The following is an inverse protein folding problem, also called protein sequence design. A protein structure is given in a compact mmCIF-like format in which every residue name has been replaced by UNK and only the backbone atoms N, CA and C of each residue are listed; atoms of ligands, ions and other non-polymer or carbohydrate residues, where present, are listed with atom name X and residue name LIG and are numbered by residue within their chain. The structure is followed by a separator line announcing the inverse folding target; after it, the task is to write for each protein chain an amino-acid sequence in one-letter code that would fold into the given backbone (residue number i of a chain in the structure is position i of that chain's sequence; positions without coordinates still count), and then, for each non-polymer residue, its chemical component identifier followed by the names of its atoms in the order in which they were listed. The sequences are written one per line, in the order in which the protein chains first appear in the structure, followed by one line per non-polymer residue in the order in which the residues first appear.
data_IF_291086003711
#
_entry.id   IF_291086003711
#
_cell.length_a   1.000
_cell.length_b   1.000
_cell.length_c   1.000
_cell.angle_alpha   90.00
_cell.angle_beta   90.00
_cell.angle_gamma   90.00
#
_symmetry.space_group_name_H-M   'P 1'
#
loop_
_entity.id
_entity.type
_entity.pdbx_description
1 polymer ?
#
# COMPACT_ATOMS: atom_id res chain seq x y z
N UNK A 1 -3.81 -15.13 20.72
CA UNK A 1 -4.55 -13.53 21.05
C UNK A 1 -2.83 -12.69 20.64
N UNK A 2 -3.30 -11.63 19.73
CA UNK A 2 -2.02 -11.07 19.36
C UNK A 2 -2.33 -9.63 18.89
N UNK A 3 -1.36 -9.26 19.15
CA UNK A 3 -1.18 -7.71 18.48
C UNK A 3 -0.17 -7.48 17.57
N UNK A 4 -0.27 -7.23 16.54
CA UNK A 4 -0.63 -7.06 14.88
C UNK A 4 0.10 -5.62 14.65
N UNK A 5 1.25 -5.61 14.32
CA UNK A 5 2.15 -4.33 13.57
C UNK A 5 1.85 -4.63 12.07
N UNK A 6 1.21 -4.15 11.27
CA UNK A 6 1.07 -4.14 9.92
C UNK A 6 1.16 -3.13 9.47
N UNK A 7 1.97 -3.48 7.68
CA UNK A 7 2.77 -2.51 7.36
C UNK A 7 2.28 -2.99 5.62
N UNK A 8 1.99 -1.46 5.13
CA UNK A 8 1.21 -1.82 3.98
C UNK A 8 1.95 -1.65 2.88
N UNK A 9 1.46 -0.76 1.51
CA UNK A 9 2.83 -1.39 0.07
C UNK A 9 4.16 -1.08 0.49
N UNK A 10 4.85 -1.14 -0.03
CA UNK A 10 6.39 -0.23 0.02
C UNK A 10 6.54 0.59 -0.79
N UNK A 11 6.43 0.10 -2.39
CA UNK A 11 6.96 0.70 -3.41
C UNK A 11 8.57 1.87 -3.64
N UNK A 12 8.90 0.70 -2.93
CA UNK A 12 10.66 0.82 -2.45
C UNK A 12 11.11 2.25 -1.31
N UNK A 13 10.06 2.57 -0.60
CA UNK A 13 9.98 3.59 0.27
C UNK A 13 10.64 2.81 1.74
N UNK A 14 11.54 3.81 1.97
CA UNK A 14 12.27 3.64 3.60
C UNK A 14 11.18 3.53 4.59
N UNK A 15 10.15 4.24 4.69
CA UNK A 15 9.21 4.17 5.97
C UNK A 15 8.65 3.15 6.51
N UNK A 16 8.83 1.65 6.32
CA UNK A 16 9.28 0.39 7.40
C UNK A 16 10.35 0.99 7.89
N UNK A 17 11.24 1.71 7.72
CA UNK A 17 12.48 1.53 8.77
C UNK A 17 11.58 1.67 10.42
N UNK A 18 11.26 2.92 10.47
CA UNK A 18 10.52 3.35 11.45
C UNK A 18 9.60 2.67 12.32
N UNK A 19 9.66 1.23 11.81
CA UNK A 19 8.58 -0.22 12.29
C UNK A 19 10.01 -0.15 13.45
N UNK A 20 11.27 -0.49 13.30
CA UNK A 20 12.44 -0.71 14.11
C UNK A 20 12.93 0.00 15.18
N UNK A 21 11.41 1.06 15.54
CA UNK A 21 11.95 2.10 16.55
C UNK A 21 11.01 1.46 17.65
N UNK A 22 9.67 0.44 17.53
CA UNK A 22 8.94 0.10 18.41
C UNK A 22 9.58 -1.03 19.10
N UNK A 23 9.18 -1.36 20.50
CA UNK A 23 9.91 -2.29 20.99
C UNK A 23 8.76 -3.71 21.15
N UNK A 24 9.75 -4.65 20.91
CA UNK A 24 8.77 -6.29 20.68
C UNK A 24 8.19 -6.85 21.45
N UNK A 25 7.97 -5.51 22.77
CA UNK A 25 6.45 -5.92 23.69
C UNK A 25 5.44 -4.91 23.04
N UNK A 26 5.59 -4.30 21.88
CA UNK A 26 4.43 -3.55 21.51
C UNK A 26 3.18 -4.72 20.78
N UNK A 27 3.92 -5.85 20.05
CA UNK A 27 3.54 -6.40 19.26
C UNK A 27 3.66 -7.96 19.58
N UNK A 28 3.68 -8.84 19.02
CA UNK A 28 3.49 -10.47 18.79
C UNK A 28 3.85 -10.57 17.64
N UNK A 29 3.39 -9.77 16.43
CA UNK A 29 4.17 -10.12 14.98
C UNK A 29 4.11 -8.76 13.91
N UNK A 30 5.16 -8.61 13.22
CA UNK A 30 4.91 -7.61 12.19
C UNK A 30 4.29 -8.32 11.06
N UNK A 31 4.09 -7.70 9.99
CA UNK A 31 3.31 -8.40 8.85
C UNK A 31 3.31 -7.66 8.32
N UNK A 32 4.52 -7.28 7.14
CA UNK A 32 4.54 -6.60 5.84
C UNK A 32 3.26 -7.21 4.20
N UNK A 33 2.74 -6.38 3.33
CA UNK A 33 1.84 -6.60 2.99
C UNK A 33 2.13 -6.70 1.87
N UNK A 34 3.57 -6.02 1.12
CA UNK A 34 3.94 -6.36 -0.09
C UNK A 34 3.98 -5.40 -0.68
N UNK A 35 3.91 -5.02 -2.42
CA UNK A 35 4.85 -4.32 -3.06
C UNK A 35 5.98 -3.66 -2.59
N UNK A 36 7.22 -4.42 -2.70
CA UNK A 36 8.71 -3.95 -2.36
C UNK A 36 9.25 -2.90 -3.95
N UNK A 37 8.80 -2.83 -4.77
CA UNK A 37 9.26 -2.54 -5.88
C UNK A 37 8.52 -1.59 -6.56
N UNK A 38 8.67 -0.88 -7.62
CA UNK A 38 8.10 -0.06 -8.20
C UNK A 38 7.80 1.46 -7.82
N UNK A 39 9.19 2.12 -6.93
CA UNK A 39 8.80 3.19 -7.03
C UNK A 39 8.98 4.24 -7.98
N UNK A 40 8.28 5.67 -8.13
CA UNK A 40 8.54 6.58 -8.36
C UNK A 40 10.21 7.14 -8.13
N UNK A 41 9.71 7.61 -7.01
CA UNK A 41 10.91 8.62 -6.23
C UNK A 41 12.51 7.54 -6.07
N UNK A 42 12.19 6.43 -5.89
CA UNK A 42 13.55 5.88 -5.74
C UNK A 42 14.55 5.37 -6.53
N UNK A 43 15.77 5.88 -7.05
CA UNK A 43 15.86 4.99 -8.09
C UNK A 43 17.09 4.11 -7.60
N UNK A 44 18.13 3.03 -8.91
CA UNK A 44 18.60 1.91 -8.45
C UNK A 44 20.22 2.28 -7.92
N UNK A 45 20.81 2.46 -7.52
CA UNK A 45 20.41 0.51 -6.74
C UNK A 45 19.22 0.55 -5.24
N UNK A 46 18.88 1.47 -4.56
CA UNK A 46 18.43 1.78 -3.43
C UNK A 46 17.13 0.99 -3.34
N UNK A 47 16.39 0.62 -4.45
CA UNK A 47 15.16 0.12 -3.87
C UNK A 47 15.36 -1.52 -4.02
N UNK A 48 16.78 -1.98 -4.83
CA UNK A 48 17.04 -3.50 -4.63
C UNK A 48 17.66 -3.58 -2.78
N UNK A 49 18.73 -2.56 -2.67
CA UNK A 49 19.21 -2.64 -1.08
C UNK A 49 18.59 -2.27 -0.07
N UNK A 50 16.84 -1.65 -0.43
CA UNK A 50 16.18 -1.69 0.83
C UNK A 50 15.53 -2.72 1.12
N UNK A 51 14.87 -3.35 -0.67
CA UNK A 51 14.11 -4.85 -0.44
C UNK A 51 15.09 -5.61 0.41
N UNK A 52 16.39 -5.57 0.04
CA UNK A 52 17.83 -6.85 1.13
C UNK A 52 17.44 -6.30 2.16
N UNK A 53 17.49 -5.19 2.94
CA UNK A 53 17.64 -4.99 4.46
C UNK A 53 15.69 -5.20 4.61
N UNK A 54 14.58 -5.38 3.77
CA UNK A 54 13.36 -5.94 4.36
C UNK A 54 13.81 -7.33 4.70
N UNK A 55 13.80 -8.21 3.76
CA UNK A 55 14.39 -9.62 3.55
C UNK A 55 15.25 -9.87 5.29
N UNK A 56 16.32 -9.10 4.82
CA UNK A 56 18.00 -9.60 6.53
C UNK A 56 16.81 -9.11 7.57
N UNK A 57 15.87 -7.94 7.75
CA UNK A 57 15.40 -7.65 8.99
C UNK A 57 13.88 -9.12 9.46
N UNK A 58 13.37 -9.03 7.89
CA UNK A 58 12.42 -10.46 8.77
C UNK A 58 12.89 -11.69 8.76
N UNK A 59 14.26 -12.21 8.81
CA UNK A 59 15.51 -13.52 8.49
C UNK A 59 14.98 -13.26 10.31
N UNK A 60 15.91 -12.36 10.58
CA UNK A 60 15.96 -12.35 12.11
C UNK A 60 15.01 -13.02 12.91
N UNK A 61 13.45 -12.94 12.87
CA UNK A 61 12.60 -13.75 13.24
C UNK A 61 11.47 -13.74 12.59
N UNK A 62 11.41 -14.77 11.67
CA UNK A 62 11.01 -15.63 10.70
C UNK A 62 9.14 -16.22 11.04
N UNK A 63 9.54 -15.90 12.97
CA UNK A 63 8.19 -16.08 13.19
C UNK A 63 7.24 -15.48 13.86
N UNK A 64 8.01 -14.28 13.96
CA UNK A 64 7.18 -13.12 14.25
C UNK A 64 7.14 -12.24 13.54
N UNK A 65 7.76 -12.45 12.14
CA UNK A 65 8.12 -10.97 10.84
C UNK A 65 7.47 -12.10 10.20
N UNK A 66 6.32 -11.60 9.22
CA UNK A 66 5.99 -11.95 7.74
C UNK A 66 6.31 -11.04 6.84
N UNK A 67 6.43 -11.79 5.90
CA UNK A 67 7.01 -11.40 4.04
C UNK A 67 5.93 -11.79 3.46
N UNK A 68 4.87 -11.01 2.97
CA UNK A 68 3.57 -11.23 1.57
C UNK A 68 4.18 -10.64 1.33
N UNK A 69 3.52 -11.40 -0.51
CA UNK A 69 3.72 -11.02 -1.60
C UNK A 69 2.62 -10.34 -2.25
N UNK A 70 2.75 -8.86 -2.74
CA UNK A 70 2.23 -8.19 -3.23
C UNK A 70 1.70 -8.45 -5.11
N UNK A 71 0.95 -7.78 -5.54
CA UNK A 71 0.67 -7.63 -7.23
C UNK A 71 1.78 -7.55 -8.01
N UNK A 72 2.63 -5.98 -7.53
CA UNK A 72 4.16 -5.26 -8.17
C UNK A 72 5.27 -6.38 -7.86
N UNK A 73 5.15 -7.35 -6.97
CA UNK A 73 6.25 -8.47 -6.73
C UNK A 73 6.14 -9.37 -7.76
N UNK A 74 4.81 -9.73 -7.74
CA UNK A 74 4.48 -11.00 -8.53
C UNK A 74 4.47 -11.00 -9.97
N UNK A 75 4.72 -9.67 -10.54
CA UNK A 75 4.56 -9.25 -12.07
C UNK A 75 6.16 -9.53 -11.98
N UNK A 76 6.86 -9.43 -11.51
CA UNK A 76 8.42 -10.09 -12.23
C UNK A 76 8.43 -11.42 -12.09
N UNK A 77 7.71 -12.19 -11.39
CA UNK A 77 7.89 -13.93 -11.31
C UNK A 77 6.96 -14.64 -11.94
N UNK A 78 5.47 -13.77 -12.35
CA UNK A 78 4.78 -14.58 -13.16
C UNK A 78 5.58 -15.01 -14.71
N UNK A 79 5.44 -16.35 -15.18
CA UNK A 79 5.44 -16.83 -16.10
C UNK A 79 4.40 -16.92 -16.69
N UNK A 80 2.88 -16.82 -16.72
CA UNK A 80 2.06 -16.14 -17.72
C UNK A 80 1.99 -15.19 -18.62
N UNK A 81 0.94 -14.93 -19.74
CA UNK A 81 1.28 -13.95 -20.48
C UNK A 81 0.96 -12.81 -20.30
N UNK A 82 -0.14 -12.14 -19.02
CA UNK A 82 -0.51 -11.31 -18.95
C UNK A 82 0.26 -10.94 -16.87
N UNK A 83 0.84 -11.61 -16.98
CA UNK A 83 1.32 -10.96 -15.27
C UNK A 83 2.64 -9.99 -15.24
N UNK A 84 2.66 -9.53 -16.52
CA UNK A 84 3.68 -8.24 -16.42
C UNK A 84 3.29 -6.92 -16.18
N UNK A 85 1.80 -6.93 -16.24
CA UNK A 85 0.60 -5.75 -16.22
C UNK A 85 0.62 -5.03 -15.00
N UNK A 86 1.59 -4.58 -14.51
CA UNK A 86 1.01 -3.86 -13.03
C UNK A 86 1.90 -2.20 -13.62
N UNK A 87 1.17 -1.13 -12.96
CA UNK A 87 1.61 0.05 -12.85
C UNK A 87 3.19 0.28 -12.32
N UNK A 88 3.90 1.04 -13.06
CA UNK A 88 5.58 0.99 -12.76
C UNK A 88 6.23 0.14 -13.22
N UNK A 89 5.62 -0.80 -13.18
CA UNK A 89 6.77 -2.29 -13.57
C UNK A 89 8.04 -1.52 -14.27
N UNK A 90 9.19 -2.25 -13.87
CA UNK A 90 10.39 -1.78 -14.59
C UNK A 90 11.16 -2.77 -15.47
N UNK A 91 10.80 -2.39 -16.52
CA UNK A 91 11.57 -2.89 -18.38
C UNK A 91 12.68 -2.01 -18.31
N UNK A 92 13.68 -1.28 -17.72
CA UNK A 92 14.93 -0.67 -18.05
C UNK A 92 16.01 -1.48 -17.38
N UNK A 93 17.13 -0.92 -17.59
CA UNK A 93 18.58 -1.66 -17.29
C UNK A 93 19.03 -0.80 -15.94
N UNK A 94 19.88 -1.59 -15.38
CA UNK A 94 20.85 -1.53 -14.16
C UNK A 94 22.10 -1.80 -14.74
N UNK A 95 22.53 -0.83 -14.94
CA UNK A 95 24.38 -1.22 -15.59
C UNK A 95 24.45 -1.95 -16.73
N UNK A 96 24.56 -3.10 -17.18
CA UNK A 96 24.96 -4.02 -17.87
C UNK A 96 23.21 -5.04 -17.69
N UNK A 97 22.51 -5.32 -16.85
CA UNK A 97 21.72 -6.32 -16.22
C UNK A 97 20.51 -5.58 -16.63
N UNK A 98 19.41 -6.57 -16.92
CA UNK A 98 17.94 -5.71 -17.27
C UNK A 98 17.28 -5.57 -15.58
N UNK A 99 16.78 -4.64 -15.19
CA UNK A 99 16.13 -4.41 -14.43
C UNK A 99 15.02 -5.97 -13.77
N UNK A 100 14.59 -6.18 -14.69
CA UNK A 100 12.99 -7.21 -14.48
C UNK A 100 14.22 -8.52 -13.78
N UNK A 101 15.27 -8.64 -14.28
CA UNK A 101 16.06 -9.97 -14.29
C UNK A 101 16.93 -9.87 -12.71
N UNK A 102 17.50 -8.70 -12.52
CA UNK A 102 17.84 -8.82 -10.57
C UNK A 102 16.83 -8.21 -9.96
N UNK A 103 15.30 -8.17 -9.90
CA UNK A 103 14.30 -7.97 -9.54
C UNK A 103 13.83 -9.35 -9.06
N UNK A 104 13.96 -9.92 -9.99
CA UNK A 104 13.35 -11.44 -10.28
C UNK A 104 14.69 -12.53 -9.22
N UNK A 105 15.86 -12.01 -9.65
CA UNK A 105 16.75 -12.66 -8.20
C UNK A 105 16.38 -12.44 -7.09
N UNK A 106 16.37 -11.54 -7.12
CA UNK A 106 16.00 -10.81 -5.23
C UNK A 106 14.76 -11.43 -5.28
N UNK A 107 13.44 -11.14 -5.39
CA UNK A 107 12.48 -12.13 -5.21
C UNK A 107 12.87 -13.66 -4.97
N UNK A 108 13.42 -14.11 -5.92
CA UNK A 108 13.47 -15.80 -5.71
C UNK A 108 14.60 -15.98 -4.63
N UNK A 109 15.89 -15.35 -4.70
CA UNK A 109 16.59 -15.06 -3.44
C UNK A 109 15.78 -14.99 -1.86
N UNK A 110 14.51 -14.83 -1.76
CA UNK A 110 13.56 -14.13 -0.79
C UNK A 110 12.33 -15.37 -0.18
N UNK A 111 12.41 -16.03 -1.47
CA UNK A 111 11.61 -17.53 -1.60
C UNK A 111 11.63 -18.38 -0.28
N UNK A 112 12.62 -18.52 0.44
CA UNK A 112 12.44 -18.81 2.14
C UNK A 112 11.30 -18.21 3.04
N UNK A 113 11.05 -17.05 2.66
CA UNK A 113 10.28 -15.94 3.57
C UNK A 113 8.98 -15.63 3.03
N UNK A 114 8.99 -15.64 1.53
CA UNK A 114 7.84 -15.06 0.93
C UNK A 114 6.19 -15.76 1.48
N UNK A 115 5.73 -15.15 1.30
CA UNK A 115 4.25 -16.09 1.67
C UNK A 115 3.09 -15.28 0.77
N UNK A 116 2.09 -15.49 0.20
CA UNK A 116 0.77 -15.39 0.20
C UNK A 116 0.06 -14.58 1.25
N UNK A 117 -0.51 -15.22 2.45
CA UNK A 117 -1.11 -15.08 3.50
C UNK A 117 -0.48 -15.19 4.79
N UNK A 118 -0.84 -14.44 6.18
CA UNK A 118 -0.68 -14.90 6.97
C UNK A 118 -1.99 -15.21 7.84
N UNK A 119 -2.14 -16.30 8.80
CA UNK A 119 -3.54 -16.15 9.65
C UNK A 119 -2.95 -16.62 10.83
N UNK A 120 -3.46 -15.71 12.04
CA UNK A 120 -3.79 -15.45 13.17
C UNK A 120 -4.87 -15.31 14.16
N UNK A 121 -5.16 -16.08 15.33
CA UNK A 121 -6.57 -16.04 15.81
C UNK A 121 -7.43 -15.29 14.80
N UNK A 122 -7.90 -16.14 13.80
CA UNK A 122 -8.94 -16.37 12.66
C UNK A 122 -9.14 -15.33 12.03
N UNK A 123 -7.64 -14.03 12.23
CA UNK A 123 -7.91 -13.08 11.02
C UNK A 123 -7.01 -13.43 9.96
N UNK A 124 -7.22 -13.33 8.75
CA UNK A 124 -6.11 -13.25 7.39
C UNK A 124 -5.68 -12.06 7.12
N UNK A 125 -4.45 -12.18 7.24
CA UNK A 125 -3.65 -11.33 6.72
C UNK A 125 -3.06 -11.19 5.06
N UNK A 126 -3.45 -10.45 3.67
CA UNK A 126 -2.75 -10.56 2.56
C UNK A 126 -2.86 -9.30 1.84
N UNK A 127 -1.89 -9.71 0.85
CA UNK A 127 -1.96 -7.94 0.18
C UNK A 127 -3.35 -7.45 0.13
N UNK A 128 -4.43 -7.98 -1.20
CA UNK A 128 -5.69 -7.84 -1.49
C UNK A 128 -6.71 -8.34 -0.99
N UNK A 129 -6.60 -9.42 -0.28
CA UNK A 129 -8.28 -9.95 0.24
C UNK A 129 -8.77 -11.56 -0.41
N UNK A 130 -9.30 -11.91 0.03
CA UNK A 130 -9.93 -13.36 -0.61
C UNK A 130 -11.14 -13.64 -0.74
N UNK A 131 -11.93 -13.22 -1.96
CA UNK A 131 -13.03 -13.88 -2.29
C UNK A 131 -13.76 -14.87 -2.64
N UNK A 132 -14.64 -15.11 -1.88
CA UNK A 132 -15.69 -16.61 -1.76
C UNK A 132 -15.94 -17.22 -3.25
N UNK A 133 -15.89 -16.05 -4.69
CA UNK A 133 -15.46 -16.49 -6.05
C UNK A 133 -13.89 -17.12 -6.18
N UNK A 134 -12.98 -16.02 -6.00
CA UNK A 134 -12.09 -16.64 -6.46
C UNK A 134 -11.34 -18.01 -5.77
N UNK A 135 -11.01 -17.80 -4.21
CA UNK A 135 -11.36 -18.65 -3.03
C UNK A 135 -11.76 -20.25 -3.80
N UNK A 136 -12.98 -20.52 -4.76
CA UNK A 136 -13.35 -21.38 -5.41
C UNK A 136 -12.80 -21.39 -6.40
N UNK A 137 -12.24 -20.76 -7.17
CA UNK A 137 -11.50 -20.96 -8.58
C UNK A 137 -10.19 -21.90 -7.90
N UNK A 138 -9.52 -20.94 -6.75
CA UNK A 138 -8.16 -21.73 -6.31
C UNK A 138 -8.60 -23.25 -5.94
N UNK A 139 -9.50 -23.25 -5.15
CA UNK A 139 -10.06 -24.60 -4.62
C UNK A 139 -9.99 -25.58 -6.23
N UNK A 140 -10.10 -25.24 -7.47
CA UNK A 140 -10.40 -26.11 -8.79
C UNK A 140 -8.66 -26.17 -8.94
N UNK A 141 -7.90 -25.73 -8.60
CA UNK A 141 -7.02 -25.04 -9.00
C UNK A 141 -5.59 -26.57 -8.18
N UNK A 142 -6.12 -25.95 -6.70
CA UNK A 142 -5.59 -27.34 -6.04
C UNK A 142 -6.04 -28.45 -6.37
N UNK A 143 -7.33 -29.05 -6.73
CA UNK A 143 -7.31 -30.09 -7.06
C UNK A 143 -7.22 -30.64 -8.30
N UNK A 144 -6.37 -29.90 -9.02
CA UNK A 144 -5.87 -29.69 -10.44
C UNK A 144 -4.09 -30.52 -10.28
N UNK A 145 -3.68 -29.49 -9.16
CA UNK A 145 -2.35 -29.72 -8.74
C UNK A 145 -2.06 -30.97 -8.28
N UNK A 146 -3.01 -31.32 -6.98
CA UNK A 146 -3.18 -32.46 -5.42
C UNK A 146 -4.17 -33.61 -5.81
N UNK A 147 -5.23 -33.35 -6.47
CA UNK A 147 -5.71 -34.09 -6.42
C UNK A 147 -7.53 -34.15 -5.35
N UNK A 148 -7.08 -32.92 -4.53
CA UNK A 148 -7.74 -32.56 -3.50
C UNK A 148 -8.42 -31.36 -3.69
N UNK A 149 -9.83 -30.34 -3.48
CA UNK A 149 -10.25 -29.53 -3.16
C UNK A 149 -10.05 -29.00 -1.95
N UNK A 150 -9.35 -29.71 -1.21
CA UNK A 150 -8.63 -28.58 0.40
C UNK A 150 -8.33 -27.37 0.28
N UNK A 151 -8.37 -26.69 1.06
CA UNK A 151 -8.07 -24.91 1.06
C UNK A 151 -7.77 -24.67 2.34
N UNK A 152 -6.75 -24.14 3.00
CA UNK A 152 -6.41 -22.81 4.17
C UNK A 152 -4.99 -22.62 3.68
N UNK A 153 -4.48 -21.49 4.84
CA UNK A 153 -3.43 -20.89 4.32
C UNK A 153 -2.55 -21.65 4.27
N UNK A 154 -1.72 -22.22 5.11
CA UNK A 154 -1.25 -23.22 5.15
C UNK A 154 -0.84 -24.09 3.66
N UNK A 155 -2.06 -24.67 3.48
CA UNK A 155 -1.83 -25.26 1.90
C UNK A 155 -1.44 -23.83 0.96
N UNK A 156 -2.07 -23.01 1.15
CA UNK A 156 -1.74 -22.07 -0.56
C UNK A 156 -0.17 -21.41 -0.24
N UNK A 157 -0.05 -21.77 1.24
CA UNK A 157 1.36 -20.79 0.97
C UNK A 157 2.76 -22.17 1.20
N UNK A 158 1.97 -23.19 1.31
CA UNK A 158 3.20 -24.63 0.92
C UNK A 158 3.09 -24.80 -0.40
N UNK A 159 1.81 -24.60 -1.18
CA UNK A 159 1.87 -24.54 -3.07
C UNK A 159 2.73 -23.34 -3.44
N UNK A 160 2.09 -22.10 -2.96
CA UNK A 160 3.22 -21.40 -2.90
C UNK A 160 4.58 -21.35 -3.15
N UNK A 161 5.53 -21.62 -2.35
CA UNK A 161 6.54 -22.17 -1.85
C UNK A 161 7.09 -23.45 -2.82
N UNK A 162 6.44 -24.64 -3.33
CA UNK A 162 6.73 -25.44 -4.19
C UNK A 162 6.78 -24.99 -5.61
N UNK A 163 5.84 -23.88 -5.68
CA UNK A 163 5.68 -22.90 -6.88
C UNK A 163 7.25 -22.26 -6.99
N UNK A 164 7.62 -21.36 -6.25
CA UNK A 164 8.68 -20.87 -6.30
C UNK A 164 10.41 -21.70 -5.88
N UNK A 165 10.05 -22.94 -5.80
CA UNK A 165 10.99 -24.15 -5.56
C UNK A 165 11.27 -24.38 -7.28
N UNK A 166 10.18 -24.83 -7.59
CA UNK A 166 10.15 -25.21 -9.08
C UNK A 166 10.18 -24.11 -10.37
N UNK A 167 10.18 -23.37 -9.68
CA UNK A 167 10.07 -21.83 -10.86
C UNK A 167 10.95 -22.04 -11.80
N UNK A 168 11.97 -22.49 -12.18
CA UNK A 168 13.44 -22.66 -13.61
C UNK A 168 12.51 -24.06 -13.77
N UNK A 169 11.97 -24.93 -13.89
CA UNK A 169 12.24 -26.32 -14.38
C UNK A 169 11.28 -26.23 -16.10
N UNK A 170 11.84 -26.82 -16.91
CA UNK A 170 11.08 -26.45 -18.18
C UNK A 170 9.98 -26.99 -18.38
N UNK A 171 9.33 -27.88 -17.63
CA UNK A 171 7.64 -27.74 -17.81
C UNK A 171 6.90 -28.06 -16.31
N UNK A 172 6.70 -26.43 -16.76
CA UNK A 172 6.16 -26.00 -15.50
C UNK A 172 4.04 -25.60 -15.64
N UNK A 173 3.81 -26.36 -16.63
CA UNK A 173 2.67 -26.70 -17.40
C UNK A 173 1.90 -26.29 -16.39
N UNK A 174 1.71 -27.77 -15.17
CA UNK A 174 1.07 -27.40 -14.10
C UNK A 174 0.63 -26.46 -12.64
N UNK A 175 1.58 -25.25 -13.20
CA UNK A 175 1.55 -24.50 -12.60
C UNK A 175 0.83 -22.95 -13.10
N UNK A 176 1.04 -23.35 -14.36
CA UNK A 176 -0.06 -22.01 -15.49
C UNK A 176 -1.20 -21.74 -14.62
N UNK A 177 -2.35 -22.70 -14.45
CA UNK A 177 -3.19 -22.02 -13.53
C UNK A 177 -3.32 -21.29 -12.11
N UNK A 178 -2.40 -22.12 -11.41
CA UNK A 178 -1.93 -21.35 -9.83
C UNK A 178 -1.18 -19.85 -10.43
N UNK A 179 -0.25 -19.79 -11.54
CA UNK A 179 0.32 -18.29 -12.03
C UNK A 179 -0.52 -17.59 -12.35
N UNK A 180 -1.76 -17.72 -13.12
CA UNK A 180 -2.83 -16.95 -13.74
C UNK A 180 -3.68 -16.34 -12.97
N UNK A 181 -3.91 -17.53 -11.83
CA UNK A 181 -4.58 -16.90 -10.66
C UNK A 181 -4.64 -15.63 -9.60
N UNK A 182 -2.66 -16.00 -9.58
CA UNK A 182 -2.20 -14.62 -8.78
C UNK A 182 -2.11 -13.41 -9.79
N UNK A 183 -2.11 -13.73 -10.85
CA UNK A 183 -2.05 -12.71 -12.27
C UNK A 183 -3.56 -11.62 -12.23
N UNK A 184 -3.53 -10.57 -12.91
CA UNK A 184 -4.34 -9.77 -13.17
C UNK A 184 -5.09 -10.65 -13.99
N UNK A 185 -6.30 -11.09 -13.51
CA UNK A 185 -7.70 -12.09 -13.87
C UNK A 185 -8.45 -10.99 -14.06
N UNK A 186 -8.62 -10.36 -14.79
CA UNK A 186 -9.78 -9.23 -15.07
C UNK A 186 -10.30 -8.99 -16.03
N UNK A 187 -11.48 -10.27 -16.44
CA UNK A 187 -12.15 -9.59 -18.06
C UNK A 187 -12.83 -8.50 -18.09
N UNK A 188 -13.07 -7.57 -16.85
CA UNK A 188 -14.04 -6.34 -17.28
C UNK A 188 -14.08 -5.02 -16.48
N UNK A 189 -12.73 -5.44 -15.77
CA UNK A 189 -12.12 -3.81 -14.74
C UNK A 189 -10.46 -3.62 -14.86
N UNK A 190 -9.78 -2.82 -15.99
CA UNK A 190 -8.57 -2.71 -15.94
C UNK A 190 -7.37 -2.16 -14.23
N UNK A 191 -8.69 -1.98 -13.51
CA UNK A 191 -7.92 -1.94 -12.29
C UNK A 191 -8.47 -2.78 -11.22
N UNK A 192 -9.14 -3.96 -11.52
CA UNK A 192 -9.42 -4.91 -10.86
C UNK A 192 -10.43 -5.13 -9.86
N UNK A 193 -11.31 -4.44 -9.72
CA UNK A 193 -12.61 -4.67 -8.99
C UNK A 193 -13.56 -5.47 -9.47
N UNK A 194 -12.97 -7.54 -9.72
CA UNK A 194 -13.54 -8.13 -9.73
C UNK A 194 -14.21 -9.57 -8.03
N UNK A 195 -14.73 -9.94 -8.47
CA UNK A 195 -14.69 -11.22 -7.65
C UNK A 195 -13.63 -12.24 -7.48
N UNK A 196 -14.13 -12.45 -9.06
CA UNK A 196 -12.84 -13.81 -9.64
C UNK A 196 -11.71 -13.79 -8.97
N UNK A 197 -11.02 -11.76 -8.64
CA UNK A 197 -9.46 -11.76 -8.62
C UNK A 197 -9.05 -12.08 -7.22
N UNK A 198 -7.84 -12.74 -7.37
CA UNK A 198 -7.16 -13.75 -5.99
C UNK A 198 -6.46 -12.54 -4.84
N UNK A 199 -5.72 -13.28 -4.10
CA UNK A 199 -5.33 -12.23 -3.27
C UNK A 199 -4.23 -10.95 -2.93
N UNK A 200 -3.88 -11.20 -4.54
CA UNK A 200 -2.99 -10.08 -5.13
C UNK A 200 -3.53 -8.46 -5.45
N UNK A 201 -5.07 -9.07 -6.08
CA UNK A 201 -5.80 -7.71 -6.98
C UNK A 201 -7.01 -7.33 -6.67
N UNK A 202 -7.73 -7.98 -5.70
CA UNK A 202 -8.74 -7.93 -5.78
C UNK A 202 -9.40 -6.08 -5.03
N UNK A 203 -9.67 -5.39 -5.57
CA UNK A 203 -10.38 -4.39 -4.98
C UNK A 203 -10.91 -4.04 -3.90
N UNK A 204 -11.65 -3.23 -2.92
CA UNK A 204 -12.53 -3.03 -1.95
C UNK A 204 -13.68 -3.68 -2.17
N UNK A 205 -14.41 -2.76 -3.21
CA UNK A 205 -15.68 -2.84 -3.51
C UNK A 205 -16.06 -4.27 -3.64
N UNK A 206 -15.59 -5.18 -4.57
CA UNK A 206 -15.86 -6.55 -5.06
C UNK A 206 -15.29 -6.88 -3.96
N UNK A 207 -14.19 -6.94 -3.32
CA UNK A 207 -14.35 -7.79 -1.85
C UNK A 207 -15.11 -7.53 -1.28
N UNK A 208 -15.50 -7.00 -0.17
CA UNK A 208 -16.67 -6.50 0.30
C UNK A 208 -17.72 -7.09 0.48
N UNK A 209 -18.14 -7.09 -1.48
CA UNK A 209 -19.15 -7.91 -1.81
C UNK A 209 -19.58 -9.41 -1.91
N UNK A 210 -18.14 -9.99 -1.64
CA UNK A 210 -17.95 -11.56 -1.75
C UNK A 210 -17.07 -11.66 -1.06
N UNK A 211 -16.82 -11.56 0.52
CA UNK A 211 -15.76 -12.27 1.07
C UNK A 211 -15.92 -13.26 1.80
N UNK A 212 -14.80 -13.79 1.42
CA UNK A 212 -14.30 -15.41 1.76
C UNK A 212 -14.30 -15.68 3.15
N UNK A 213 -13.51 -14.88 4.11
CA UNK A 213 -13.08 -15.26 5.55
C UNK A 213 -13.82 -14.45 6.25
N UNK A 214 -14.56 -14.75 7.40
CA UNK A 214 -14.78 -13.96 8.60
C UNK A 214 -14.26 -12.48 8.92
N UNK A 215 -12.96 -12.53 9.06
CA UNK A 215 -12.02 -11.31 9.60
C UNK A 215 -10.82 -11.39 8.25
N UNK A 216 -10.62 -10.37 7.83
CA UNK A 216 -9.45 -10.25 6.64
C UNK A 216 -9.05 -8.61 7.23
N UNK A 217 -7.78 -8.40 7.01
CA UNK A 217 -6.79 -7.24 7.05
C UNK A 217 -5.96 -7.20 5.16
N UNK A 218 -6.23 -6.26 5.19
CA UNK A 218 -5.29 -6.02 3.45
C UNK A 218 -4.55 -4.46 3.29
N UNK A 219 -3.51 -4.29 2.48
CA UNK A 219 -2.47 -4.01 2.26
C UNK A 219 -2.67 -3.21 0.93
N UNK A 220 -3.57 -3.75 0.14
CA UNK A 220 -3.70 -3.40 -1.60
C UNK A 220 -4.76 -2.54 -1.52
N UNK A 221 -4.83 -1.12 -1.18
CA UNK A 221 -6.32 -0.24 -1.66
C UNK A 221 -6.23 1.01 -2.05
N UNK A 222 -5.75 1.84 -0.99
CA UNK A 222 -5.11 3.26 -1.41
C UNK A 222 -6.25 4.03 -0.38
N UNK A 223 -7.45 2.96 0.12
CA UNK A 223 -8.50 3.77 0.79
C UNK A 223 -8.38 4.35 1.93
N UNK A 224 -7.39 4.37 3.03
CA UNK A 224 -6.80 5.06 4.17
C UNK A 224 -7.07 6.43 3.84
N UNK A 225 -7.28 7.19 4.50
CA UNK A 225 -7.39 8.69 4.41
C UNK A 225 -5.88 9.18 5.59
N UNK A 226 -5.89 8.69 6.87
CA UNK A 226 -5.21 8.96 7.86
C UNK A 226 -4.95 7.89 8.89
N UNK A 227 -5.82 6.56 8.87
CA UNK A 227 -5.81 5.80 10.43
C UNK A 227 -6.43 4.69 9.32
N UNK A 228 -6.41 3.44 9.60
CA UNK A 228 -7.33 2.17 9.34
C UNK A 228 -8.24 2.17 9.04
N UNK A 229 -8.83 1.71 8.28
CA UNK A 229 -10.51 1.46 8.11
C UNK A 229 -11.24 -0.20 8.64
N UNK A 230 -12.08 0.30 9.51
CA UNK A 230 -12.67 -1.14 10.07
C UNK A 230 -14.28 -1.49 9.14
N UNK A 231 -14.34 -1.84 8.35
CA UNK A 231 -15.67 -2.45 7.33
C UNK A 231 -16.15 -3.83 7.58
N UNK A 232 -17.31 -3.54 7.80
CA UNK A 232 -18.19 -4.81 7.60
C UNK A 232 -18.88 -5.08 6.74
N UNK A 233 -19.03 -6.14 6.17
CA UNK A 233 -20.34 -6.48 5.18
C UNK A 233 -21.09 -7.95 5.92
N UNK A 234 -22.67 -7.55 6.27
CA UNK A 234 -23.30 -7.93 7.24
C UNK A 234 -21.79 -8.64 8.81
N UNK A 235 -21.43 -9.81 8.56
CA UNK A 235 -21.15 -10.49 9.61
C UNK A 235 -19.65 -10.52 9.87
N UNK A 236 -19.31 -10.56 8.22
CA UNK A 236 -17.59 -10.68 8.04
C UNK A 236 -16.91 -9.14 8.44
N UNK A 237 -16.20 -8.96 8.45
CA UNK A 237 -15.01 -8.19 9.12
C UNK A 237 -13.98 -8.09 8.22
N UNK A 238 -13.48 -6.57 7.70
CA UNK A 238 -12.34 -6.48 7.06
C UNK A 238 -11.57 -4.93 7.77
N UNK A 239 -10.19 -5.21 7.76
CA UNK A 239 -9.22 -3.97 8.01
C UNK A 239 -8.35 -3.95 6.93
N UNK A 240 -8.96 -2.50 6.70
CA UNK A 240 -7.90 -1.74 5.16
C UNK A 240 -6.77 -1.17 5.82
N UNK A 241 -5.84 -1.01 5.61
CA UNK A 241 -4.35 -0.29 6.71
C UNK A 241 -3.74 0.61 5.61
N UNK A 242 -4.44 0.58 3.88
CA UNK A 242 -3.43 1.70 2.75
C UNK A 242 -3.85 2.58 2.56
N UNK A 243 -3.02 3.74 2.33
CA UNK A 243 -3.33 5.10 1.96
C UNK A 243 -2.68 4.99 0.45
N UNK A 244 -2.77 6.21 0.02
CA UNK A 244 -2.55 6.69 -1.40
C UNK A 244 -0.91 7.06 -0.94
N UNK A 245 -0.94 7.42 0.20
CA UNK A 245 0.77 7.32 0.45
C UNK A 245 1.53 6.54 0.50
N UNK A 246 1.24 5.45 1.12
CA UNK A 246 2.03 3.79 1.54
C UNK A 246 2.47 4.27 3.11
N UNK A 247 2.17 5.46 4.13
CA UNK A 247 3.33 5.80 5.27
C UNK A 247 1.95 5.36 5.93
N UNK A 248 0.82 4.65 6.10
CA UNK A 248 -0.16 3.91 6.78
C UNK A 248 0.28 2.61 7.60
N UNK A 249 1.40 2.17 8.74
CA UNK A 249 1.80 1.26 9.69
C UNK A 249 0.83 1.23 10.82
N UNK A 250 0.61 0.42 11.08
CA UNK A 250 -0.35 0.52 13.06
C UNK A 250 -0.50 -0.57 13.74
N UNK A 251 -0.40 -1.13 15.03
CA UNK A 251 -0.93 -1.88 15.86
C UNK A 251 -2.36 -1.87 15.75
N UNK A 252 -2.57 -3.30 15.26
CA UNK A 252 -3.90 -4.00 15.48
C UNK A 252 -3.90 -5.12 16.46
N UNK A 253 -5.24 -4.97 17.63
CA UNK A 253 -4.76 -5.70 18.42
C UNK A 253 -6.31 -6.58 18.38
N UNK A 254 -6.35 -8.38 18.02
CA UNK A 254 -7.06 -9.15 17.47
C UNK A 254 -8.06 -8.82 18.57
N UNK A 255 -8.13 -8.38 19.97
CA UNK A 255 -8.95 -8.69 20.95
C UNK A 255 -9.54 -7.26 21.44
N UNK A 256 -9.40 -6.27 20.45
CA UNK A 256 -9.99 -5.16 20.74
C UNK A 256 -10.94 -4.62 19.57
N UNK A 257 -12.30 -4.77 19.89
CA UNK A 257 -13.80 -4.50 19.58
C UNK A 257 -13.27 -3.35 19.37
N UNK A 258 -13.24 -3.17 17.51
CA UNK A 258 -13.17 -1.51 17.10
C UNK A 258 -14.82 -1.89 16.03
N UNK A 259 -14.98 0.12 16.05
CA UNK A 259 -16.16 0.26 15.62
C UNK A 259 -16.26 -0.02 14.02
N UNK A 260 -16.94 -1.10 13.57
CA UNK A 260 -17.04 -1.34 12.17
C UNK A 260 -17.87 -0.48 11.58
N UNK A 261 -18.04 -0.16 10.64
CA UNK A 261 -18.89 0.62 9.22
C UNK A 261 -18.85 -0.29 8.06
N UNK A 262 -20.58 0.28 7.05
CA UNK A 262 -20.23 0.16 5.83
C UNK A 262 -19.77 0.95 5.33
N UNK A 263 -19.63 0.22 4.31
CA UNK A 263 -18.60 0.60 3.09
C UNK A 263 -19.55 2.20 2.79
N UNK A 264 -20.43 2.11 2.17
CA UNK A 264 -21.60 3.51 2.40
C UNK A 264 -21.38 4.62 3.70
N UNK A 265 -21.43 3.86 4.71
CA UNK A 265 -21.38 4.70 6.01
C UNK A 265 -19.89 5.47 5.63
N UNK A 266 -18.62 4.56 5.13
CA UNK A 266 -17.66 5.10 5.11
C UNK A 266 -16.98 6.04 4.46
N UNK A 267 -17.44 6.03 2.76
CA UNK A 267 -17.58 6.82 1.54
C UNK A 267 -18.58 8.51 2.23
N UNK A 268 -19.31 8.33 2.84
CA UNK A 268 -19.83 9.32 3.75
C UNK A 268 -18.96 10.05 4.29
N UNK A 269 -18.61 9.27 5.24
CA UNK A 269 -17.20 9.73 6.77
C UNK A 269 -16.58 10.19 5.30
N UNK A 270 -15.86 10.00 4.51
CA UNK A 270 -14.46 10.49 3.96
C UNK A 270 -15.01 11.38 2.95
N UNK A 271 -15.89 11.61 2.44
CA UNK A 271 -16.29 12.70 1.46
C UNK A 271 -16.21 13.73 2.52
N UNK A 272 -16.93 13.58 3.64
CA UNK A 272 -17.10 14.77 4.62
C UNK A 272 -15.55 15.48 5.00
N UNK A 273 -14.71 14.43 5.10
CA UNK A 273 -13.66 14.27 5.64
C UNK A 273 -12.86 15.07 4.98
N UNK A 274 -12.87 14.97 3.42
CA UNK A 274 -12.18 15.11 2.44
C UNK A 274 -12.50 16.68 1.96
N UNK A 275 -13.55 17.15 1.97
CA UNK A 275 -14.35 18.60 2.09
C UNK A 275 -13.36 19.41 2.70
N UNK A 276 -13.28 18.68 4.34
CA UNK A 276 -12.61 20.19 5.10
C UNK A 276 -11.29 19.92 4.94
N UNK A 277 -10.84 19.27 4.43
CA UNK A 277 -9.24 19.01 4.02
C UNK A 277 -9.28 19.70 2.48
N UNK A 278 -9.81 19.59 1.63
CA UNK A 278 -10.05 20.15 0.68
C UNK A 278 -10.02 21.69 1.09
N UNK A 279 -11.33 22.27 1.58
CA UNK A 279 -11.42 23.82 1.77
C UNK A 279 -9.77 24.60 3.06
N UNK A 280 -9.66 23.50 3.53
CA UNK A 280 -8.53 23.98 4.37
C UNK A 280 -7.17 24.37 3.64
N UNK A 281 -6.75 22.77 2.36
CA UNK A 281 -6.06 23.33 1.54
C UNK A 281 -5.67 24.87 0.50
N UNK A 282 -7.42 25.08 0.28
CA UNK A 282 -7.86 26.11 -0.62
C UNK A 282 -7.10 27.52 -0.06
N UNK A 283 -7.61 27.70 1.24
CA UNK A 283 -7.17 28.49 1.89
C UNK A 283 -5.72 28.97 2.55
N UNK A 284 -5.14 27.53 2.41
CA UNK A 284 -3.26 27.96 2.61
C UNK A 284 -2.51 29.23 1.88
N UNK A 285 -3.42 29.42 0.48
CA UNK A 285 -2.62 30.48 -0.38
C UNK A 285 -2.66 31.78 0.38
N UNK A 286 -3.37 31.87 1.11
CA UNK A 286 -4.30 33.27 1.51
C UNK A 286 -3.46 33.48 3.04
N UNK A 287 -2.61 32.26 3.81
CA UNK A 287 -2.10 32.51 5.02
C UNK A 287 -0.33 32.60 5.14
N UNK A 288 0.32 33.87 5.71
CA UNK A 288 1.85 33.39 5.82
C UNK A 288 2.08 32.41 6.49
N UNK A 289 1.53 32.38 8.12
CA UNK A 289 1.66 30.99 8.83
C UNK A 289 0.91 29.64 8.38
N UNK A 290 1.08 28.76 7.62
CA UNK A 290 0.53 27.70 6.81
C UNK A 290 0.47 26.97 8.10
N UNK A 291 1.65 26.49 8.70
CA UNK A 291 0.97 25.74 9.83
C UNK A 291 0.68 25.46 11.14
N UNK A 292 0.17 26.97 11.57
CA UNK A 292 -0.58 27.53 12.54
C UNK A 292 -1.74 27.66 12.11
N UNK A 293 -2.15 28.10 10.90
CA UNK A 293 -3.39 27.70 10.56
C UNK A 293 -3.82 26.45 10.02
N UNK A 294 -3.47 25.31 9.35
CA UNK A 294 -3.51 24.23 9.42
C UNK A 294 -3.62 23.39 10.70
N UNK A 295 -2.46 23.51 11.75
CA UNK A 295 -2.73 23.20 13.09
C UNK A 295 -4.08 23.34 14.03
N UNK A 296 -4.18 24.71 13.49
CA UNK A 296 -5.72 25.59 13.65
C UNK A 296 -7.27 24.82 13.26
N UNK A 297 -7.30 24.94 12.16
CA UNK A 297 -8.27 24.23 11.04
C UNK A 297 -8.63 23.37 11.02
N UNK A 298 -7.70 22.19 11.65
CA UNK A 298 -7.93 20.71 11.97
C UNK A 298 -8.35 20.51 13.51
N UNK A 299 -7.76 21.50 14.38
CA UNK A 299 -7.98 21.37 15.48
C UNK A 299 -9.80 21.69 16.09
N UNK A 300 -10.31 22.66 14.92
CA UNK A 300 -11.70 22.96 14.83
C UNK A 300 -13.20 21.61 14.84
N UNK A 301 -11.95 20.55 13.64
CA UNK A 301 -13.12 19.70 13.32
C UNK A 301 -12.82 18.39 13.43
N UNK A 302 -11.50 18.20 13.96
CA UNK A 302 -11.28 17.03 14.31
C UNK A 302 -10.61 16.56 15.71
N UNK A 303 -10.67 15.87 16.43
CA UNK A 303 -9.58 15.60 17.74
C UNK A 303 -8.37 15.52 17.68
N UNK A 304 -7.76 15.69 18.02
CA UNK A 304 -6.13 15.95 18.56
C UNK A 304 -5.44 15.37 17.89
N UNK A 305 -5.71 13.72 17.97
CA UNK A 305 -5.16 12.63 17.91
C UNK A 305 -5.19 12.53 16.43
N UNK A 306 -6.65 12.50 15.51
CA UNK A 306 -7.00 12.34 14.29
C UNK A 306 -6.38 13.87 13.19
N UNK A 307 -6.71 14.88 14.30
CA UNK A 307 -5.74 16.18 13.42
C UNK A 307 -4.63 15.61 13.44
N UNK A 308 -3.71 15.74 14.49
CA UNK A 308 -2.04 15.05 14.04
C UNK A 308 -2.01 14.52 12.92
N UNK A 309 -2.70 13.07 12.93
CA UNK A 309 -2.47 12.32 12.10
C UNK A 309 -2.34 12.86 10.43
N UNK A 310 -3.73 13.30 10.55
CA UNK A 310 -4.34 14.17 9.24
C UNK A 310 -2.89 15.25 8.23
N UNK A 311 -2.68 15.75 9.57
CA UNK A 311 -1.60 16.94 9.03
C UNK A 311 -0.30 16.40 8.60
N UNK A 312 -0.02 15.01 9.67
CA UNK A 312 1.41 14.42 8.84
C UNK A 312 1.10 13.72 7.83
N UNK A 313 0.14 13.38 7.64
CA UNK A 313 0.22 12.58 6.03
C UNK A 313 -0.33 13.11 4.93
N UNK A 314 -1.55 14.37 5.00
CA UNK A 314 -1.87 15.15 3.90
C UNK A 314 -1.06 16.23 4.11
N UNK A 315 -0.83 16.90 4.72
CA UNK A 315 0.07 18.35 5.14
C UNK A 315 1.57 18.15 5.28
N UNK A 316 2.22 16.98 4.74
CA UNK A 316 3.55 16.70 5.16
C UNK A 316 4.62 17.90 4.11
N UNK A 317 4.25 18.31 3.71
CA UNK A 317 5.21 19.16 2.97
C UNK A 317 5.25 20.80 2.94
N UNK A 318 4.12 21.10 3.82
CA UNK A 318 4.15 21.97 4.77
C UNK A 318 4.63 22.52 5.65
N UNK A 319 5.16 21.34 6.43
CA UNK A 319 5.66 21.19 7.48
C UNK A 319 7.14 21.06 6.80
N UNK A 320 8.02 21.05 5.74
CA UNK A 320 9.14 21.04 5.23
C UNK A 320 9.56 22.46 5.57
N UNK A 321 10.68 22.36 6.35
CA UNK A 321 11.51 23.84 6.17
C UNK A 321 11.77 24.40 5.08
N UNK A 322 11.99 23.91 3.81
CA UNK A 322 12.66 24.17 2.75
C UNK A 322 11.66 24.26 1.55
N UNK A 323 10.25 23.71 1.62
CA UNK A 323 9.06 24.21 0.92
C UNK A 323 8.54 25.52 2.07
N UNK A 324 8.66 25.71 3.09
CA UNK A 324 8.43 26.88 3.98
C UNK A 324 9.03 28.03 3.48
N UNK A 325 10.92 27.72 3.42
CA UNK A 325 11.42 28.53 2.93
C UNK A 325 11.59 29.46 1.39
N UNK A 326 10.92 27.86 0.49
CA UNK A 326 11.02 28.33 -1.08
C UNK A 326 9.21 29.08 -0.98
N UNK A 327 8.68 29.18 -0.30
CA UNK A 327 7.55 29.86 -0.23
C UNK A 327 7.21 30.67 0.14
N UNK A 328 7.95 31.15 1.24
CA UNK A 328 8.54 32.75 1.93
C UNK A 328 8.97 33.59 0.88
N UNK A 329 10.31 32.96 0.14
CA UNK A 329 10.94 33.89 -0.68
C UNK A 329 9.66 34.05 -1.67
N UNK A 330 9.35 33.94 -2.28
CA UNK A 330 8.14 33.89 -3.76
C UNK A 330 6.94 34.77 -3.05
N UNK A 331 7.02 34.91 -1.92
CA UNK A 331 5.72 35.56 -1.55
C UNK A 331 6.54 36.74 -1.12
N UNK A 332 7.89 36.88 -0.69
CA UNK A 332 8.63 38.07 -0.38
C UNK A 332 8.83 39.02 -1.68
N UNK A 333 9.16 38.11 -3.05
CA UNK A 333 9.55 38.53 -4.29
C UNK A 333 7.92 38.89 -5.28
N UNK A 334 6.98 38.35 -4.86
CA UNK A 334 5.63 38.80 -4.87
C UNK A 334 5.29 40.17 -4.56
N UNK A 335 5.91 40.79 -3.59
CA UNK A 335 5.51 41.76 -2.78
C UNK A 335 6.36 42.92 -3.02
N UNK A 336 7.89 42.35 -3.40
CA UNK A 336 8.63 43.44 -3.96
C UNK A 336 8.38 43.95 -5.36
N UNK A 337 7.32 42.96 -6.18
CA UNK A 337 7.06 43.60 -7.33
C UNK A 337 5.83 44.11 -7.41
N UNK A 338 4.93 44.10 -6.42
CA UNK A 338 4.07 44.83 -6.47
C UNK A 338 4.25 45.99 -5.82
N UNK A 339 5.62 46.42 -5.19
CA UNK A 339 6.29 47.88 -4.41
C UNK A 339 6.93 48.53 -5.48
N UNK A 340 7.53 47.87 -6.79
CA UNK A 340 8.61 48.47 -7.50
C UNK A 340 7.94 48.88 -8.66
N UNK A 341 6.21 48.44 -8.95
CA UNK A 341 5.71 48.85 -10.19
C UNK A 341 6.53 47.52 -11.49
N UNK A 342 6.40 46.41 -10.92
CA UNK A 342 7.40 45.44 -11.64
C UNK A 342 6.34 45.15 -13.19
N UNK A 343 6.73 45.07 -14.29
CA UNK A 343 5.53 44.54 -14.87
C UNK A 343 4.67 43.39 -15.34
N UNK A 344 3.42 43.56 -15.67
CA UNK A 344 2.60 42.34 -15.27
C UNK A 344 3.19 40.83 -15.25
N UNK A 345 4.17 40.88 -16.49
CA UNK A 345 4.68 39.38 -16.80
C UNK A 345 5.49 38.73 -15.67
N UNK A 346 6.27 39.65 -14.93
CA UNK A 346 6.54 39.26 -13.95
C UNK A 346 6.17 38.80 -13.13
N UNK A 347 5.29 39.42 -12.35
CA UNK A 347 3.93 39.13 -11.48
C UNK A 347 3.15 37.49 -11.83
N UNK A 348 2.84 37.10 -13.34
CA UNK A 348 2.11 36.02 -13.77
C UNK A 348 3.32 35.07 -13.51
N UNK A 349 4.48 35.21 -13.76
CA UNK A 349 5.82 34.59 -13.66
C UNK A 349 5.79 33.70 -12.30
N UNK A 350 5.58 34.81 -10.53
CA UNK A 350 5.70 34.68 -9.57
C UNK A 350 4.64 34.14 -9.63
N UNK A 351 3.75 34.05 -9.74
CA UNK A 351 2.46 33.50 -9.38
C UNK A 351 1.96 32.14 -10.09
N UNK A 352 2.45 31.67 -11.31
CA UNK A 352 2.90 30.76 -12.09
C UNK A 352 3.71 29.73 -11.02
N UNK A 353 4.69 29.91 -10.62
CA UNK A 353 5.84 29.48 -10.34
C UNK A 353 4.89 28.94 -8.58
N UNK A 354 4.58 30.30 -7.37
CA UNK A 354 3.93 29.91 -6.32
C UNK A 354 2.51 28.84 -6.79
N UNK A 355 2.57 28.77 -8.21
CA UNK A 355 1.45 27.81 -8.49
C UNK A 355 1.54 26.23 -8.83
N UNK A 356 3.11 26.30 -9.07
CA UNK A 356 3.63 25.19 -9.33
C UNK A 356 3.75 24.39 -8.02
N UNK A 357 4.88 24.89 -7.46
CA UNK A 357 4.86 24.63 -6.07
C UNK A 357 3.78 24.32 -5.07
N UNK A 358 2.62 24.73 -5.31
CA UNK A 358 1.31 24.39 -4.85
C UNK A 358 0.99 23.47 -5.75
N UNK A 359 1.17 22.72 -6.20
CA UNK A 359 0.87 21.42 -7.22
C UNK A 359 1.77 20.12 -6.96
N UNK A 360 2.44 20.04 -6.31
CA UNK A 360 4.04 19.64 -5.54
C UNK A 360 4.89 19.44 -6.75
N UNK A 361 4.58 20.36 -7.96
CA UNK A 361 5.63 19.96 -9.44
C UNK A 361 7.05 20.79 -9.41
#
# INVERSE_FOLDING_TARGET
MAKILSVPDIHGTHFWESVKSHSSEEYDYIVFHGDYFDAEENEWPDQGDNFKSICDFVREDTEHRKLLIGNHDWSYLSQSREGQNCSGHQTGRIGREGKITTIRELLLGAKDILQLAFECDGWVFSHAGFSETAVRYMKSVMRDIYGSDDYSIDLLNSTFSKRMEEYDIPDNTKWIPFDEKLDWDGCFSGSGNEPSQFCLWIRPEALLDDLYYEKQVVGHSEICLYDKIYLRQKDKKVIFIDSPQHELYGIFDTRKENPFMTLQEYFKARKKTMKIINDISSQLIYHRDMEGFIRKSLSEHFPEDVAAKILRIRFKEYLNPDYISAMNNLWEMQKAAHQSGADKMTLEEINAEIAAYRRGV
#
